data_IF_542953877867
#
_entry.id   IF_542953877867
#
_cell.length_a   1.000
_cell.length_b   1.000
_cell.length_c   1.000
_cell.angle_alpha   90.00
_cell.angle_beta   90.00
_cell.angle_gamma   90.00
#
_symmetry.space_group_name_H-M   'P 1'
#
loop_
_entity.id
_entity.type
_entity.pdbx_description
1 polymer ?
#
# COMPACT_ATOMS: atom_id res chain seq x y z
N UNK A 1 34.26 15.97 15.96
CA UNK A 1 33.61 14.86 16.81
C UNK A 1 33.59 15.69 17.93
N UNK A 2 33.79 16.69 18.71
CA UNK A 2 33.31 17.66 19.59
C UNK A 2 31.77 18.01 19.87
N UNK A 3 31.33 18.26 18.56
CA UNK A 3 29.68 18.43 18.36
C UNK A 3 29.00 17.18 18.77
N UNK A 4 29.08 16.37 18.54
CA UNK A 4 28.39 15.13 18.55
C UNK A 4 28.40 14.65 19.90
N UNK A 5 29.80 14.70 20.42
CA UNK A 5 29.35 14.08 22.00
C UNK A 5 28.62 15.22 22.76
N UNK A 6 28.43 16.50 22.47
CA UNK A 6 28.16 17.61 23.34
C UNK A 6 25.92 17.39 22.88
N UNK A 7 25.99 17.24 21.21
CA UNK A 7 24.73 16.99 21.16
C UNK A 7 24.09 15.38 21.63
N UNK A 8 24.90 14.31 21.70
CA UNK A 8 24.65 13.37 22.50
C UNK A 8 23.98 13.16 24.17
N UNK A 9 24.70 14.31 24.97
CA UNK A 9 24.73 14.38 26.24
C UNK A 9 23.41 15.02 26.58
N UNK A 10 23.10 16.01 25.20
CA UNK A 10 21.61 16.79 25.46
C UNK A 10 20.86 15.59 25.35
N UNK A 11 20.17 15.06 25.03
CA UNK A 11 19.56 14.05 24.68
C UNK A 11 19.97 13.21 25.94
N UNK A 12 20.25 12.22 26.22
CA UNK A 12 20.88 11.63 27.11
C UNK A 12 20.20 12.38 28.29
N UNK A 13 20.13 14.04 29.00
CA UNK A 13 19.81 14.59 29.99
C UNK A 13 18.67 14.70 29.96
N UNK A 14 17.78 14.56 28.83
CA UNK A 14 16.42 14.94 28.86
C UNK A 14 15.99 13.64 29.25
N UNK A 15 16.40 12.37 29.35
CA UNK A 15 16.18 11.01 29.35
C UNK A 15 16.30 10.98 31.04
N UNK A 16 17.33 12.00 31.69
CA UNK A 16 17.23 11.43 33.13
C UNK A 16 16.28 11.42 33.75
N UNK A 17 15.02 12.14 34.16
CA UNK A 17 14.08 12.15 34.89
C UNK A 17 13.12 11.08 34.29
N UNK A 18 12.57 10.54 33.70
CA UNK A 18 12.42 9.52 33.19
C UNK A 18 12.95 7.73 33.93
N UNK A 19 14.65 8.19 33.81
CA UNK A 19 14.85 6.99 34.48
C UNK A 19 15.15 7.04 35.65
N UNK A 20 15.12 8.21 36.44
CA UNK A 20 15.19 8.18 38.00
C UNK A 20 13.62 7.84 38.73
N UNK A 21 12.52 7.80 37.61
CA UNK A 21 11.25 7.52 37.98
C UNK A 21 11.29 5.50 38.22
N UNK A 22 11.70 5.38 36.93
CA UNK A 22 11.93 4.00 36.78
C UNK A 22 12.77 3.37 37.85
N UNK A 23 13.98 3.70 38.60
CA UNK A 23 14.61 3.56 39.48
C UNK A 23 13.95 3.50 40.41
N UNK A 24 12.99 4.32 41.20
CA UNK A 24 12.22 4.97 42.60
C UNK A 24 11.37 3.58 42.70
N UNK A 25 10.52 3.45 41.13
CA UNK A 25 9.51 2.90 41.32
C UNK A 25 9.84 1.29 40.77
N UNK A 26 11.13 0.52 41.12
CA UNK A 26 11.65 -0.44 40.94
C UNK A 26 11.43 -1.35 39.56
N UNK A 27 10.57 -0.60 38.69
CA UNK A 27 10.49 -0.95 37.33
C UNK A 27 11.86 -1.35 36.70
N UNK A 28 13.02 -1.17 36.92
CA UNK A 28 14.04 -1.47 36.35
C UNK A 28 15.33 -1.38 37.53
N UNK A 29 16.16 -1.97 37.09
CA UNK A 29 17.34 -2.09 38.30
C UNK A 29 18.61 -1.09 37.66
N UNK A 30 19.34 -0.84 38.78
CA UNK A 30 20.31 0.27 38.62
C UNK A 30 21.39 -0.52 37.45
N UNK A 31 21.80 -1.66 37.37
CA UNK A 31 22.59 -2.27 36.29
C UNK A 31 21.91 -2.32 34.95
N UNK A 32 20.39 -2.51 35.31
CA UNK A 32 19.42 -2.60 33.58
C UNK A 32 19.60 -1.09 33.46
N UNK A 33 19.47 0.10 34.47
CA UNK A 33 19.03 0.96 34.16
C UNK A 33 21.15 1.56 33.43
N UNK A 34 21.57 1.16 33.81
CA UNK A 34 23.32 1.52 33.40
C UNK A 34 23.16 1.20 31.90
N UNK A 35 22.89 -0.21 31.76
CA UNK A 35 23.05 -0.58 30.23
C UNK A 35 22.11 0.03 29.35
N UNK A 36 20.95 0.58 29.51
CA UNK A 36 19.64 1.22 29.16
C UNK A 36 20.95 2.57 28.66
N UNK A 37 21.12 3.23 29.77
CA UNK A 37 21.84 4.98 29.01
C UNK A 37 23.29 4.09 28.43
N UNK A 38 23.88 3.31 28.32
CA UNK A 38 25.07 2.81 27.16
C UNK A 38 24.60 2.43 26.29
N UNK A 39 23.48 2.21 25.97
CA UNK A 39 23.15 1.47 24.83
C UNK A 39 22.23 2.81 24.21
N UNK A 40 22.00 3.86 25.13
CA UNK A 40 21.33 4.97 24.10
C UNK A 40 22.31 6.11 23.99
N UNK A 41 23.36 5.83 24.93
CA UNK A 41 24.51 6.63 24.36
C UNK A 41 25.34 6.41 22.89
N UNK A 42 25.65 4.88 22.75
CA UNK A 42 25.94 4.46 21.35
C UNK A 42 25.14 4.58 20.20
N UNK A 43 23.82 4.57 20.46
CA UNK A 43 22.97 4.79 19.18
C UNK A 43 22.94 6.76 18.92
N UNK A 44 22.73 7.17 20.00
CA UNK A 44 23.07 8.84 19.98
C UNK A 44 24.28 8.99 18.68
N UNK A 45 25.38 8.45 19.47
CA UNK A 45 26.90 8.76 18.58
C UNK A 45 26.79 8.17 16.99
N UNK A 46 26.03 7.03 17.33
CA UNK A 46 25.69 6.54 15.64
C UNK A 46 24.89 7.33 14.86
N UNK A 47 23.91 7.55 15.35
CA UNK A 47 23.34 8.48 14.56
C UNK A 47 23.36 9.86 14.27
N UNK A 48 23.79 10.20 14.98
CA UNK A 48 24.64 11.91 14.97
C UNK A 48 26.03 11.68 14.53
N UNK A 49 26.66 10.41 14.23
CA UNK A 49 28.36 10.48 13.59
C UNK A 49 27.88 10.69 11.95
N UNK A 50 28.77 11.75 11.77
CA UNK A 50 29.11 11.70 9.68
C UNK A 50 28.67 10.71 9.14
N UNK A 51 27.90 10.55 8.21
CA UNK A 51 27.83 8.88 7.08
C UNK A 51 26.82 7.92 8.09
N UNK A 52 25.80 8.66 8.64
CA UNK A 52 24.91 7.92 9.17
C UNK A 52 23.89 7.35 7.88
N UNK A 53 23.17 6.12 8.40
CA UNK A 53 22.49 5.45 7.23
C UNK A 53 21.07 5.39 8.02
N UNK A 54 20.00 5.50 7.38
CA UNK A 54 18.59 5.27 7.19
C UNK A 54 18.46 3.52 8.30
N UNK A 55 19.09 3.00 8.05
CA UNK A 55 19.18 1.83 8.79
C UNK A 55 19.43 1.92 10.19
N UNK A 56 20.51 2.90 10.99
CA UNK A 56 20.96 3.11 12.11
C UNK A 56 19.86 4.04 12.70
N UNK A 57 19.14 4.91 11.88
CA UNK A 57 17.51 5.28 12.66
C UNK A 57 16.82 4.64 12.80
N UNK A 58 16.04 3.61 12.04
CA UNK A 58 15.43 2.59 11.93
C UNK A 58 15.46 1.93 13.38
N UNK A 59 16.92 1.24 12.96
CA UNK A 59 17.12 0.19 14.77
C UNK A 59 17.45 0.72 16.14
N UNK A 60 17.51 2.14 15.74
CA UNK A 60 17.37 3.07 17.49
C UNK A 60 16.00 3.15 17.62
N UNK A 61 15.00 3.88 16.68
CA UNK A 61 13.90 3.48 17.12
C UNK A 61 13.10 2.50 17.44
N UNK A 62 13.21 1.31 16.24
CA UNK A 62 12.86 0.28 16.73
C UNK A 62 13.70 -0.27 18.53
N UNK A 63 14.42 -0.35 18.72
CA UNK A 63 15.17 -0.31 20.00
C UNK A 63 14.44 0.07 21.54
N UNK A 64 14.17 1.62 20.78
CA UNK A 64 13.24 2.37 22.13
C UNK A 64 11.54 1.93 22.03
N UNK A 65 11.18 1.42 20.63
CA UNK A 65 9.97 0.85 20.72
C UNK A 65 9.94 -0.44 21.63
N UNK A 66 10.80 -1.21 21.42
CA UNK A 66 11.33 -2.75 22.30
C UNK A 66 11.41 -2.07 23.58
N UNK A 67 11.90 -1.28 23.73
CA UNK A 67 11.81 -1.22 25.56
C UNK A 67 10.82 -0.13 26.15
N UNK A 68 9.86 0.85 25.28
CA UNK A 68 8.36 0.89 26.01
C UNK A 68 7.47 -0.01 25.78
N UNK A 69 7.94 -1.11 25.05
CA UNK A 69 6.80 -2.12 25.32
C UNK A 69 7.09 -3.53 26.21
N UNK A 70 8.58 -3.27 26.50
CA UNK A 70 9.52 -4.07 27.73
C UNK A 70 8.41 -3.29 29.29
N UNK A 71 8.68 -2.23 29.39
CA UNK A 71 8.43 -1.30 30.31
C UNK A 71 6.72 -0.93 30.61
N UNK A 72 6.12 -1.34 29.65
CA UNK A 72 4.62 -1.63 29.52
C UNK A 72 3.86 -2.71 30.04
N UNK A 73 5.02 -4.11 30.07
CA UNK A 73 4.62 -5.15 30.17
C UNK A 73 4.82 -5.66 31.59
N UNK A 74 6.13 -4.86 32.29
CA UNK A 74 6.66 -4.28 33.62
C UNK A 74 5.60 -3.58 34.88
N UNK A 75 5.06 -2.74 33.96
CA UNK A 75 4.45 -1.65 34.91
C UNK A 75 2.78 -2.44 34.82
N UNK A 76 2.32 -3.53 33.88
CA UNK A 76 1.26 -4.32 34.21
C UNK A 76 1.91 -5.32 35.06
N UNK A 77 2.96 -6.45 35.04
CA UNK A 77 3.57 -6.98 36.51
C UNK A 77 3.64 -6.60 38.11
N UNK A 78 3.89 -5.19 37.93
CA UNK A 78 4.26 -4.64 39.20
C UNK A 78 2.70 -3.83 39.39
N UNK A 79 1.73 -3.68 38.85
CA UNK A 79 0.66 -3.20 38.99
C UNK A 79 0.73 -1.64 39.33
N UNK A 80 1.89 -1.36 38.74
CA UNK A 80 1.77 0.75 38.60
C UNK A 80 0.73 0.96 37.49
N UNK A 81 0.17 2.08 37.95
CA UNK A 81 -1.16 2.08 37.41
C UNK A 81 -1.21 3.45 36.47
N UNK A 82 0.37 4.47 37.19
CA UNK A 82 0.72 5.70 36.96
C UNK A 82 2.25 5.92 36.95
N UNK A 83 2.46 6.52 35.58
CA UNK A 83 3.47 6.91 35.51
C UNK A 83 3.62 8.70 34.84
N UNK A 84 4.78 9.33 35.83
CA UNK A 84 4.79 11.19 35.37
C UNK A 84 5.23 10.26 33.91
N UNK A 85 6.11 9.81 33.93
CA UNK A 85 6.83 9.84 32.74
C UNK A 85 6.56 8.95 31.27
N UNK A 86 4.85 8.73 31.25
CA UNK A 86 4.33 7.64 30.65
C UNK A 86 4.19 7.68 28.86
N UNK A 87 4.25 9.35 28.92
CA UNK A 87 4.20 9.11 27.05
C UNK A 87 5.55 9.54 26.97
N UNK A 88 6.75 9.49 27.40
CA UNK A 88 8.51 10.15 27.15
C UNK A 88 9.36 9.46 26.37
N UNK A 89 8.50 8.02 26.66
CA UNK A 89 9.22 6.52 25.30
C UNK A 89 8.68 7.45 24.18
N UNK A 90 7.52 6.88 23.79
CA UNK A 90 6.48 7.95 22.59
C UNK A 90 7.37 8.82 22.54
N UNK A 91 7.57 9.94 22.92
CA UNK A 91 8.01 11.02 22.58
C UNK A 91 9.34 11.36 21.94
N UNK A 92 10.30 10.40 22.69
CA UNK A 92 10.79 10.20 21.92
C UNK A 92 11.71 9.44 20.88
N UNK A 93 10.64 8.38 20.66
CA UNK A 93 10.66 7.24 19.67
C UNK A 93 10.07 8.24 18.38
N UNK A 94 9.52 9.36 18.68
CA UNK A 94 8.75 10.08 17.69
C UNK A 94 9.80 11.26 17.00
N UNK A 95 10.69 11.94 18.04
CA UNK A 95 11.69 12.81 17.93
C UNK A 95 12.95 11.98 17.43
N UNK A 96 13.42 10.87 17.18
CA UNK A 96 14.12 9.97 16.50
C UNK A 96 13.80 10.04 15.20
N UNK A 97 12.65 9.65 15.19
CA UNK A 97 12.10 9.89 13.75
C UNK A 97 12.05 10.79 13.05
N UNK A 98 11.70 11.66 13.65
CA UNK A 98 11.89 13.19 13.03
C UNK A 98 12.96 13.71 12.35
N UNK A 99 14.30 13.36 13.82
CA UNK A 99 15.60 13.96 12.97
C UNK A 99 16.35 12.72 11.91
N UNK A 100 15.61 11.73 12.15
CA UNK A 100 16.33 10.81 11.14
C UNK A 100 15.74 11.09 9.56
N UNK A 101 13.87 11.19 9.24
CA UNK A 101 13.58 11.63 8.13
C UNK A 101 13.82 12.89 7.63
N UNK A 102 14.21 14.00 8.62
CA UNK A 102 14.96 15.55 8.38
C UNK A 102 16.73 15.25 7.84
N UNK A 103 16.80 14.59 8.35
CA UNK A 103 18.33 14.17 7.82
C UNK A 103 18.28 13.02 6.38
N UNK A 104 17.62 12.68 6.29
CA UNK A 104 17.45 11.43 5.13
C UNK A 104 16.15 11.13 4.71
N UNK A 105 15.56 12.56 4.15
CA UNK A 105 14.64 13.06 3.72
C UNK A 105 14.22 11.85 2.12
N UNK A 106 14.82 11.32 1.63
CA UNK A 106 14.90 10.53 0.02
C UNK A 106 14.73 9.05 0.37
N UNK A 107 14.87 8.56 2.10
CA UNK A 107 14.37 7.37 2.76
C UNK A 107 12.90 6.74 2.25
N UNK A 108 12.12 6.34 1.20
CA UNK A 108 10.75 5.81 1.33
C UNK A 108 10.35 5.03 2.73
N UNK A 109 11.62 3.63 3.07
CA UNK A 109 11.45 2.70 3.63
C UNK A 109 11.34 3.47 5.34
N UNK A 110 12.18 4.79 5.72
CA UNK A 110 12.37 5.42 6.87
C UNK A 110 11.21 6.05 6.73
N UNK A 111 10.25 6.33 5.76
CA UNK A 111 8.97 7.66 6.12
C UNK A 111 8.07 6.20 6.26
N UNK A 112 8.17 5.01 5.56
CA UNK A 112 6.56 4.06 5.77
C UNK A 112 7.12 3.64 7.22
N UNK A 113 7.64 3.21 7.67
CA UNK A 113 8.33 2.86 9.15
C UNK A 113 7.97 3.67 9.93
N UNK A 114 7.93 5.21 10.06
CA UNK A 114 7.87 6.24 10.71
C UNK A 114 5.81 6.32 10.71
N UNK A 115 5.36 6.45 9.66
CA UNK A 115 3.57 6.57 9.26
C UNK A 115 3.09 5.00 9.95
N UNK A 116 3.65 3.97 9.88
CA UNK A 116 3.47 2.87 10.47
C UNK A 116 3.62 2.98 12.35
N UNK A 117 4.49 3.35 12.60
CA UNK A 117 4.68 3.62 13.76
C UNK A 117 3.60 4.48 14.32
N UNK A 118 3.75 5.62 13.78
CA UNK A 118 2.58 6.87 14.32
C UNK A 118 1.07 6.44 14.30
N UNK A 119 0.72 5.48 13.61
CA UNK A 119 -0.21 4.76 13.28
C UNK A 119 -0.85 3.61 14.21
N UNK A 120 0.34 3.26 14.88
CA UNK A 120 0.65 1.98 15.96
C UNK A 120 0.05 2.64 17.42
N UNK A 121 0.95 3.46 17.34
CA UNK A 121 0.27 4.77 18.75
C UNK A 121 -0.94 5.34 18.43
N UNK A 122 -1.89 4.98 17.85
CA UNK A 122 -2.82 6.30 17.43
C UNK A 122 -2.69 6.96 17.21
N UNK A 123 -1.57 8.11 16.57
CA UNK A 123 -1.15 9.02 16.82
C UNK A 123 -1.51 10.24 15.70
N UNK A 124 -3.13 10.32 15.27
CA UNK A 124 -3.69 10.48 14.29
C UNK A 124 -3.58 11.85 13.93
N UNK A 125 -3.23 12.93 14.32
CA UNK A 125 -2.63 14.50 14.10
C UNK A 125 -0.97 14.18 13.20
N UNK A 126 -0.40 13.05 14.38
CA UNK A 126 0.95 13.28 13.75
C UNK A 126 1.30 12.38 12.44
N UNK A 127 0.46 11.30 12.06
CA UNK A 127 0.26 10.58 11.28
C UNK A 127 -0.53 11.70 9.75
N UNK A 128 -1.20 12.59 10.12
CA UNK A 128 -1.55 13.59 9.60
C UNK A 128 0.14 14.29 8.94
N UNK A 129 0.61 15.30 9.42
CA UNK A 129 2.08 15.88 9.18
C UNK A 129 2.61 15.12 8.66
N UNK A 130 3.10 14.09 9.43
CA UNK A 130 4.18 12.84 8.70
C UNK A 130 4.10 12.61 7.58
N UNK A 131 2.21 12.15 7.17
CA UNK A 131 1.77 12.10 5.66
C UNK A 131 2.34 13.19 4.95
N UNK A 132 1.63 14.48 4.88
CA UNK A 132 2.03 15.44 4.03
C UNK A 132 3.56 15.87 3.60
N UNK A 133 4.50 15.59 4.90
CA UNK A 133 5.86 15.86 5.02
C UNK A 133 6.56 14.91 4.12
N UNK A 134 5.59 13.34 3.90
CA UNK A 134 6.56 12.28 3.17
C UNK A 134 6.14 12.70 1.59
N UNK A 135 5.02 12.96 1.56
CA UNK A 135 4.65 13.51 -0.17
C UNK A 135 4.83 14.73 -0.67
N UNK A 136 5.79 15.61 0.41
CA UNK A 136 6.32 16.62 -0.18
C UNK A 136 7.69 16.46 -0.20
N UNK A 137 8.33 15.15 0.46
CA UNK A 137 9.89 15.20 0.49
C UNK A 137 9.82 13.85 -1.13
N UNK A 138 8.67 13.02 -1.09
CA UNK A 138 8.48 11.97 -2.51
C UNK A 138 7.52 11.69 -2.56
N UNK A 139 7.39 13.42 -3.27
CA UNK A 139 6.11 13.24 -4.88
C UNK A 139 6.19 12.36 -5.69
N UNK A 140 7.03 11.06 -5.89
CA UNK A 140 6.82 10.18 -7.65
C UNK A 140 7.03 9.35 -6.66
N UNK A 141 6.97 9.26 -4.94
CA UNK A 141 6.80 7.36 -4.71
C UNK A 141 5.40 7.16 -5.03
N UNK A 142 5.34 6.24 -5.50
CA UNK A 142 3.51 5.74 -5.66
C UNK A 142 2.96 5.08 -4.22
N UNK A 143 4.21 4.49 -3.46
CA UNK A 143 3.52 3.65 -2.11
C UNK A 143 3.16 5.11 -1.31
N UNK A 144 3.75 5.97 -0.96
CA UNK A 144 3.01 6.58 -0.26
C UNK A 144 1.54 7.53 -0.58
N UNK A 145 1.26 7.68 -1.70
CA UNK A 145 0.25 8.11 -2.35
C UNK A 145 -0.78 6.88 -2.07
N UNK A 146 -0.33 6.03 -2.60
CA UNK A 146 -1.17 4.77 -1.97
C UNK A 146 -1.70 4.38 -0.81
N UNK A 147 -0.41 5.08 -0.05
CA UNK A 147 -1.04 4.62 1.62
C UNK A 147 -1.90 5.93 2.33
N UNK A 148 -2.07 6.93 1.32
CA UNK A 148 -2.42 8.15 1.74
C UNK A 148 -3.97 8.04 1.05
N UNK A 149 -4.17 7.80 0.44
CA UNK A 149 -5.23 7.38 -0.57
C UNK A 149 -6.31 5.98 -0.06
N UNK A 150 -5.60 4.55 0.57
CA UNK A 150 -6.24 3.94 1.01
C UNK A 150 -6.94 3.54 2.48
N UNK A 151 -6.04 4.85 3.11
CA UNK A 151 -6.33 4.92 4.71
C UNK A 151 -7.60 5.90 4.15
N UNK A 152 -7.90 7.00 3.30
CA UNK A 152 -8.84 7.73 3.32
C UNK A 152 -10.46 6.75 2.65
N UNK A 153 -9.79 6.18 2.09
CA UNK A 153 -10.71 4.60 1.55
C UNK A 153 -10.98 3.84 2.46
N UNK A 154 -10.31 3.66 3.85
CA UNK A 154 -10.65 2.58 4.70
C UNK A 154 -11.35 3.31 5.85
N UNK A 155 -11.69 4.49 5.70
CA UNK A 155 -12.54 5.36 6.86
C UNK A 155 -13.83 5.79 6.36
N UNK A 156 -13.97 5.20 4.96
CA UNK A 156 -14.86 5.62 4.42
C UNK A 156 -14.91 6.84 3.37
N UNK A 157 -14.23 7.80 3.44
CA UNK A 157 -14.23 9.06 2.74
C UNK A 157 -13.59 8.78 1.63
N UNK A 158 -14.02 8.10 0.58
CA UNK A 158 -13.69 7.84 -1.03
C UNK A 158 -13.51 8.96 -1.62
N UNK A 159 -14.11 10.17 -1.54
CA UNK A 159 -13.75 11.26 -2.42
C UNK A 159 -12.24 11.87 -2.36
N UNK A 160 -11.95 11.88 -0.91
CA UNK A 160 -10.06 12.21 -0.14
C UNK A 160 -9.85 11.32 -0.79
N UNK A 161 -10.19 9.78 -0.60
CA UNK A 161 -9.12 9.03 -1.60
C UNK A 161 -9.17 8.83 -3.04
N UNK A 162 -9.76 9.11 -3.55
CA UNK A 162 -9.91 9.79 -5.10
C UNK A 162 -8.82 11.17 -5.24
N UNK A 163 -8.75 11.57 -4.47
CA UNK A 163 -8.10 13.07 -4.57
C UNK A 163 -6.63 12.41 -4.53
N UNK A 164 -6.04 12.21 -3.49
CA UNK A 164 -5.11 11.73 -3.23
C UNK A 164 -4.49 10.53 -4.34
N UNK A 165 -5.13 9.88 -4.51
CA UNK A 165 -5.02 8.79 -5.97
C UNK A 165 -4.68 9.27 -7.14
N UNK A 166 -6.02 11.06 -7.45
CA UNK A 166 -5.15 11.63 -9.03
C UNK A 166 -4.28 12.44 -8.50
N UNK A 167 -3.79 13.06 -7.41
CA UNK A 167 -2.97 14.41 -7.25
C UNK A 167 -1.56 13.01 -7.51
N UNK A 168 -1.15 12.28 -6.85
CA UNK A 168 0.12 10.93 -6.93
C UNK A 168 -0.01 10.55 -8.46
N UNK A 169 -1.49 10.19 -9.28
CA UNK A 169 -0.89 9.70 -10.75
C UNK A 169 -0.41 11.06 -11.44
N UNK A 170 -0.79 12.25 -11.47
CA UNK A 170 0.18 13.03 -11.83
C UNK A 170 1.21 13.31 -11.60
N UNK A 171 1.76 12.63 -10.14
CA UNK A 171 3.51 12.73 -10.13
C UNK A 171 3.98 11.34 -11.05
N UNK A 172 3.46 10.33 -10.28
CA UNK A 172 3.85 9.18 -10.71
C UNK A 172 3.08 8.90 -12.10
N UNK A 173 3.79 9.74 -13.46
CA UNK A 173 3.47 8.85 -14.61
C UNK A 173 4.80 8.48 -15.07
N UNK A 174 5.60 7.51 -14.37
CA UNK A 174 6.73 6.86 -15.20
C UNK A 174 6.28 5.10 -14.79
N UNK A 175 5.58 5.02 -14.09
CA UNK A 175 5.39 3.41 -13.45
C UNK A 175 3.16 2.86 -13.11
N UNK A 176 3.21 2.35 -13.17
CA UNK A 176 2.19 1.79 -13.21
C UNK A 176 1.32 1.61 -11.92
N UNK A 177 2.62 1.41 -10.66
CA UNK A 177 1.69 0.77 -9.40
C UNK A 177 0.83 1.76 -8.79
N UNK A 178 0.83 3.16 -8.61
CA UNK A 178 0.21 3.76 -8.26
C UNK A 178 -1.48 3.59 -9.21
N UNK A 179 -1.55 3.88 -10.24
CA UNK A 179 -2.44 3.49 -11.05
C UNK A 179 -3.43 1.97 -10.51
N UNK A 180 -2.74 1.17 -10.67
CA UNK A 180 -3.40 -0.12 -10.08
C UNK A 180 -3.87 0.10 -9.15
N UNK A 181 -3.26 0.32 -7.86
CA UNK A 181 -3.50 0.72 -6.90
C UNK A 181 -5.03 1.66 -6.68
N UNK A 182 -5.03 2.54 -7.39
CA UNK A 182 -5.94 3.22 -7.42
C UNK A 182 -7.37 2.53 -8.45
N UNK A 183 -7.06 1.82 -9.22
CA UNK A 183 -8.39 0.97 -9.48
C UNK A 183 -8.58 -0.21 -8.88
N UNK A 184 -7.72 -0.80 -8.09
CA UNK A 184 -7.96 -2.09 -7.04
C UNK A 184 -8.46 -1.14 -6.13
N UNK A 185 -8.29 0.10 -5.28
CA UNK A 185 -8.80 0.46 -4.40
C UNK A 185 -10.54 1.32 -5.15
N UNK A 186 -10.76 1.61 -6.35
CA UNK A 186 -12.02 1.47 -6.68
C UNK A 186 -13.25 0.23 -6.75
N UNK A 187 -12.39 -0.84 -7.19
CA UNK A 187 -13.00 -1.99 -7.23
C UNK A 187 -13.35 -3.07 -5.82
N UNK A 188 -12.34 -2.33 -5.34
CA UNK A 188 -12.55 -3.03 -3.64
C UNK A 188 -14.08 -1.77 -2.95
N UNK A 189 -13.97 -0.72 -3.84
CA UNK A 189 -15.34 -0.11 -2.82
C UNK A 189 -16.81 -0.14 -3.88
N UNK A 190 -16.31 -0.71 -5.27
CA UNK A 190 -17.59 -1.05 -5.73
C UNK A 190 -18.12 -2.12 -4.90
N UNK A 191 -17.25 -3.22 -4.52
CA UNK A 191 -18.07 -4.27 -3.79
C UNK A 191 -18.35 -4.03 -2.53
N UNK A 192 -18.02 -3.16 -1.88
CA UNK A 192 -18.47 -2.46 -0.57
C UNK A 192 -19.76 -1.77 -1.09
N UNK A 193 -19.97 -1.40 -2.15
CA UNK A 193 -21.57 -0.42 -2.63
C UNK A 193 -22.56 -1.61 -3.17
N UNK A 194 -22.00 -2.84 -3.44
CA UNK A 194 -22.96 -3.76 -4.18
C UNK A 194 -23.44 -4.41 -2.38
N UNK A 195 -22.42 -4.87 -1.62
CA UNK A 195 -23.00 -5.40 -0.50
C UNK A 195 -24.05 -4.56 0.50
N UNK A 196 -23.77 -3.29 0.14
CA UNK A 196 -24.53 -2.22 0.71
C UNK A 196 -25.90 -2.81 0.00
N UNK A 197 -25.99 -2.42 -1.10
CA UNK A 197 -27.29 -2.93 -1.67
C UNK A 197 -27.71 -3.73 -1.47
N UNK A 198 -27.46 -5.04 -1.35
CA UNK A 198 -27.98 -6.19 -1.20
C UNK A 198 -29.02 -6.00 0.50
N UNK A 199 -28.31 -5.36 1.34
CA UNK A 199 -28.93 -5.27 2.52
C UNK A 199 -29.91 -3.85 2.37
N UNK A 200 -29.51 -2.77 2.02
CA UNK A 200 -30.28 -1.40 1.77
C UNK A 200 -31.92 -1.45 1.94
N UNK A 201 -32.52 -1.27 2.66
CA UNK A 201 -33.94 -0.93 2.54
C UNK A 201 -34.48 -0.46 1.27
N UNK A 202 -35.35 0.13 0.79
CA UNK A 202 -36.28 0.80 0.17
C UNK A 202 -35.85 2.18 0.30
N UNK A 203 -34.68 3.51 -0.14
CA UNK A 203 -34.77 4.69 0.45
C UNK A 203 -33.45 5.05 0.57
N UNK A 204 -32.39 4.08 0.81
CA UNK A 204 -31.16 4.06 1.62
C UNK A 204 -30.21 4.83 0.84
N UNK A 205 -29.82 6.04 1.13
CA UNK A 205 -28.40 5.78 0.26
C UNK A 205 -27.07 5.41 0.42
N UNK A 206 -26.99 4.59 -0.44
CA UNK A 206 -25.95 2.98 -0.75
C UNK A 206 -24.89 4.00 -0.98
N UNK A 207 -24.77 5.03 -1.63
CA UNK A 207 -23.84 5.88 -2.06
C UNK A 207 -22.60 7.41 -0.74
N UNK A 208 -23.75 6.92 0.17
CA UNK A 208 -23.42 7.31 1.57
C UNK A 208 -22.42 6.74 2.41
N UNK A 209 -21.10 7.50 2.17
CA UNK A 209 -20.33 6.78 3.23
C UNK A 209 -20.76 6.75 4.86
N UNK A 210 -20.31 5.43 5.34
CA UNK A 210 -20.39 5.36 7.08
C UNK A 210 -18.69 5.72 7.44
N UNK A 211 -19.23 7.27 7.23
CA UNK A 211 -18.04 8.11 7.90
C UNK A 211 -17.60 7.46 9.33
N UNK A 212 -16.40 6.92 9.77
CA UNK A 212 -16.33 6.37 10.90
C UNK A 212 -15.54 7.58 11.32
N UNK A 213 -16.39 8.77 12.68
CA UNK A 213 -16.22 9.54 13.40
C UNK A 213 -14.63 9.10 13.80
N UNK A 214 -13.80 9.33 13.36
CA UNK A 214 -12.29 9.10 13.70
C UNK A 214 -11.36 10.99 13.59
N UNK A 215 -10.72 11.78 14.54
CA UNK A 215 -10.31 12.50 13.91
C UNK A 215 -8.83 12.42 13.09
N UNK A 216 -8.93 11.79 12.16
CA UNK A 216 -8.00 10.80 11.75
C UNK A 216 -8.12 11.63 10.10
N UNK A 217 -8.77 12.62 9.60
CA UNK A 217 -9.13 12.37 7.98
C UNK A 217 -7.93 13.42 7.80
N UNK A 218 -7.16 12.89 6.61
CA UNK A 218 -6.33 14.16 5.82
C UNK A 218 -7.71 14.45 4.77
N UNK A 219 -7.58 16.05 4.92
CA UNK A 219 -8.04 16.89 4.06
C UNK A 219 -7.52 17.38 3.10
N UNK A 220 -7.78 16.93 1.88
CA UNK A 220 -7.16 17.97 0.72
C UNK A 220 -7.28 19.45 0.57
N UNK A 221 -8.50 19.55 0.79
CA UNK A 221 -8.80 21.24 1.25
C UNK A 221 -7.69 21.73 2.44
N UNK A 222 -7.11 22.88 1.93
CA UNK A 222 -6.69 23.88 2.95
C UNK A 222 -7.28 23.67 4.44
N UNK A 223 -6.93 22.33 5.23
CA UNK A 223 -7.73 22.34 6.29
C UNK A 223 -7.13 23.65 7.07
N UNK A 224 -8.45 24.50 7.97
CA UNK A 224 -8.00 25.76 8.87
C UNK A 224 -7.00 25.54 9.86
N UNK A 225 -6.82 23.86 10.05
CA UNK A 225 -5.94 23.59 11.04
C UNK A 225 -4.37 24.15 10.39
N UNK A 226 -3.61 25.25 10.78
CA UNK A 226 -2.66 25.83 9.89
C UNK A 226 -1.04 25.04 10.30
N UNK A 227 -1.23 23.96 10.89
CA UNK A 227 -0.35 22.94 11.08
C UNK A 227 0.10 21.97 10.10
N UNK A 228 -0.91 21.48 9.18
CA UNK A 228 -0.95 20.06 8.54
C UNK A 228 0.17 20.66 7.44
N UNK A 229 -0.18 22.14 6.44
CA UNK A 229 1.19 22.36 5.75
C UNK A 229 0.32 22.03 4.21
N UNK A 230 0.85 22.25 3.03
CA UNK A 230 0.08 22.27 1.74
C UNK A 230 0.58 20.79 1.01
N UNK A 231 -0.12 20.21 0.65
CA UNK A 231 0.40 19.28 -0.27
C UNK A 231 0.94 19.13 -1.88
N UNK A 232 1.88 18.97 -2.10
CA UNK A 232 2.68 19.12 -2.85
C UNK A 232 2.20 19.44 -4.49
N UNK A 233 2.15 20.71 -5.05
CA UNK A 233 1.21 20.50 -6.25
C UNK A 233 2.03 20.11 -7.65
N UNK A 234 1.41 19.56 -8.80
CA UNK A 234 2.17 19.04 -9.70
C UNK A 234 2.78 20.26 -10.56
N UNK A 235 3.28 19.82 -11.64
CA UNK A 235 4.31 20.80 -12.52
C UNK A 235 2.95 20.99 -13.73
N UNK A 236 2.74 21.80 -14.09
CA UNK A 236 1.87 22.47 -15.02
C UNK A 236 1.48 21.65 -16.35
N UNK A 237 2.72 21.26 -16.61
CA UNK A 237 2.50 19.99 -17.73
C UNK A 237 2.00 18.84 -17.21
N UNK A 238 2.27 18.44 -16.05
CA UNK A 238 1.67 17.30 -15.45
C UNK A 238 0.19 16.96 -15.12
N UNK A 239 -0.02 18.71 -15.06
CA UNK A 239 -1.68 18.69 -14.64
C UNK A 239 -2.48 18.30 -15.59
N UNK A 240 -1.96 17.95 -16.79
CA UNK A 240 -2.88 17.47 -18.06
C UNK A 240 -2.95 15.48 -17.57
N UNK A 241 -2.12 15.30 -17.15
CA UNK A 241 -2.26 13.60 -17.33
C UNK A 241 -3.87 13.08 -16.58
N UNK A 242 -4.67 13.97 -15.81
CA UNK A 242 -5.81 14.08 -15.36
C UNK A 242 -6.42 15.28 -15.40
N UNK A 243 -6.77 15.43 -16.46
CA UNK A 243 -7.27 16.50 -16.83
C UNK A 243 -8.84 16.74 -16.35
N UNK A 244 -9.22 18.07 -16.21
CA UNK A 244 -10.43 18.78 -15.56
C UNK A 244 -11.60 18.24 -15.72
N UNK A 245 -12.05 17.43 -17.31
CA UNK A 245 -12.64 17.02 -17.93
C UNK A 245 -12.73 15.67 -16.92
N UNK A 246 -11.75 14.68 -17.12
CA UNK A 246 -12.16 13.60 -16.84
C UNK A 246 -11.83 13.44 -15.06
N UNK A 247 -11.36 14.55 -13.86
CA UNK A 247 -11.64 14.77 -13.08
C UNK A 247 -13.02 14.72 -12.60
N UNK A 248 -13.57 15.87 -13.19
CA UNK A 248 -14.80 15.74 -13.31
C UNK A 248 -16.15 14.57 -13.72
N UNK A 249 -15.63 13.85 -14.83
CA UNK A 249 -16.01 12.48 -15.28
C UNK A 249 -16.41 11.47 -13.97
N UNK A 250 -15.08 11.49 -13.31
CA UNK A 250 -14.43 10.26 -12.36
C UNK A 250 -15.34 11.01 -10.87
N UNK A 251 -15.87 12.24 -11.22
CA UNK A 251 -16.49 12.91 -9.79
C UNK A 251 -17.94 12.82 -10.23
N UNK A 252 -18.48 12.82 -11.09
CA UNK A 252 -20.04 12.99 -11.40
C UNK A 252 -20.70 11.71 -12.03
N UNK A 253 -19.77 10.54 -12.27
CA UNK A 253 -20.56 9.61 -12.79
C UNK A 253 -21.12 8.55 -11.73
N UNK A 254 -22.33 8.54 -11.54
CA UNK A 254 -23.06 7.24 -10.59
C UNK A 254 -21.76 6.15 -11.01
N UNK A 255 -21.40 6.02 -9.40
CA UNK A 255 -20.15 4.76 -9.48
C UNK A 255 -20.84 3.64 -9.79
N UNK A 256 -21.49 3.13 -10.00
CA UNK A 256 -22.93 1.50 -9.94
C UNK A 256 -22.28 1.31 -11.31
N UNK A 257 -21.77 1.67 -12.15
CA UNK A 257 -21.83 0.69 -13.68
C UNK A 257 -20.37 0.53 -13.73
N UNK A 258 -18.79 0.64 -12.98
CA UNK A 258 -18.20 0.51 -12.99
C UNK A 258 -17.07 1.23 -14.52
N UNK A 259 -17.84 2.29 -14.43
CA UNK A 259 -16.95 3.61 -15.27
C UNK A 259 -15.69 3.86 -14.74
N UNK A 260 -15.32 4.34 -13.39
CA UNK A 260 -14.64 5.00 -12.47
C UNK A 260 -13.57 4.30 -13.05
N UNK A 261 -13.13 2.71 -12.76
CA UNK A 261 -12.44 2.25 -13.25
C UNK A 261 -11.79 1.52 -14.88
N UNK A 262 -12.80 1.93 -15.48
CA UNK A 262 -12.45 1.81 -16.53
C UNK A 262 -11.75 3.21 -17.08
N UNK A 263 -12.70 4.34 -16.64
CA UNK A 263 -11.86 5.49 -17.16
C UNK A 263 -10.19 5.54 -16.48
N UNK A 264 -10.25 5.25 -15.55
CA UNK A 264 -8.88 5.09 -14.89
C UNK A 264 -7.74 3.93 -15.98
N UNK A 265 -8.48 3.36 -16.50
CA UNK A 265 -7.86 2.21 -17.88
C UNK A 265 -7.64 3.38 -18.78
N UNK A 266 -8.45 3.89 -19.25
CA UNK A 266 -8.80 4.63 -20.67
C UNK A 266 -7.21 5.97 -20.13
N UNK A 267 -7.31 6.45 -18.62
CA UNK A 267 -6.39 7.76 -18.83
C UNK A 267 -4.88 6.82 -18.66
N UNK A 268 -4.58 5.78 -18.15
CA UNK A 268 -3.38 5.05 -17.99
C UNK A 268 -2.56 4.68 -19.25
N UNK A 269 -3.31 4.25 -20.25
CA UNK A 269 -3.32 4.20 -22.00
C UNK A 269 -2.63 5.24 -22.16
N UNK A 270 -3.22 6.41 -22.13
CA UNK A 270 -2.39 7.51 -22.74
C UNK A 270 -1.06 7.97 -21.74
N UNK A 271 -0.70 7.01 -20.41
CA UNK A 271 0.72 7.57 -20.36
C UNK A 271 2.13 6.53 -21.30
N UNK A 272 3.19 7.01 -20.68
CA UNK A 272 4.53 7.18 -21.43
C UNK A 272 4.81 5.43 -20.56
N UNK A 273 4.41 4.88 -19.89
CA UNK A 273 4.74 3.92 -18.94
C UNK A 273 3.48 2.29 -19.91
N UNK A 274 2.37 2.80 -20.72
CA UNK A 274 1.87 1.92 -20.76
C UNK A 274 2.58 0.73 -21.74
N UNK A 275 1.82 -0.28 -22.08
CA UNK A 275 1.84 -1.35 -22.58
C UNK A 275 1.38 -2.62 -22.38
N UNK A 276 1.65 -3.62 -23.23
CA UNK A 276 0.70 -4.92 -23.41
C UNK A 276 1.06 -5.35 -21.90
N UNK A 277 2.07 -5.80 -20.74
CA UNK A 277 2.11 -5.86 -19.57
C UNK A 277 1.36 -5.68 -18.72
N UNK A 278 1.31 -4.19 -18.90
CA UNK A 278 0.23 -3.35 -18.35
C UNK A 278 -0.51 -3.20 -17.85
N UNK A 279 -1.18 -3.61 -19.50
CA UNK A 279 -2.90 -3.94 -19.60
C UNK A 279 -3.21 -5.34 -18.78
N UNK A 280 -2.41 -6.33 -19.49
CA UNK A 280 -2.24 -7.70 -18.87
C UNK A 280 -2.41 -7.49 -16.71
N UNK A 281 -1.73 -6.81 -16.26
CA UNK A 281 -1.48 -6.28 -15.04
C UNK A 281 -3.02 -5.66 -14.75
N UNK A 282 -3.80 -5.05 -15.33
CA UNK A 282 -4.88 -4.08 -15.09
C UNK A 282 -5.84 -5.48 -15.12
N UNK A 283 -5.62 -6.55 -16.14
CA UNK A 283 -6.85 -7.56 -16.41
C UNK A 283 -7.02 -8.30 -15.50
N UNK A 284 -5.63 -8.93 -15.10
CA UNK A 284 -5.75 -9.61 -13.80
C UNK A 284 -6.33 -9.16 -12.81
N UNK A 285 -6.22 -7.95 -12.41
CA UNK A 285 -6.53 -7.00 -11.13
C UNK A 285 -8.62 -7.40 -11.21
N UNK A 286 -8.71 -6.81 -12.57
CA UNK A 286 -10.62 -6.66 -12.64
C UNK A 286 -11.02 -8.39 -12.50
N UNK A 287 -10.16 -8.52 -13.13
CA UNK A 287 -10.64 -10.14 -13.12
C UNK A 287 -10.79 -11.24 -11.93
N UNK A 288 -9.83 -10.25 -10.89
CA UNK A 288 -10.12 -10.93 -9.60
C UNK A 288 -11.51 -11.05 -8.72
N UNK A 289 -11.83 -10.03 -9.17
CA UNK A 289 -13.17 -9.09 -8.46
C UNK A 289 -13.98 -10.31 -8.89
N UNK A 290 -14.42 -11.45 -9.16
CA UNK A 290 -15.23 -12.25 -9.55
C UNK A 290 -16.81 -12.05 -8.80
N UNK A 291 -16.75 -11.89 -7.76
CA UNK A 291 -18.22 -11.72 -7.30
C UNK A 291 -19.19 -10.08 -8.11
N UNK A 292 -18.20 -9.28 -8.37
CA UNK A 292 -19.05 -7.77 -8.87
C UNK A 292 -19.42 -7.89 -10.12
N UNK A 293 -20.89 -7.24 -9.79
CA UNK A 293 -21.88 -7.71 -11.00
C UNK A 293 -21.06 -6.74 -12.24
N UNK A 294 -20.59 -5.61 -11.98
CA UNK A 294 -19.85 -4.77 -13.15
C UNK A 294 -18.42 -5.30 -13.65
N UNK A 295 -18.23 -6.37 -13.08
CA UNK A 295 -16.82 -7.25 -13.64
C UNK A 295 -16.56 -7.46 -14.94
N UNK A 296 -17.56 -8.49 -15.02
CA UNK A 296 -17.13 -8.94 -16.87
C UNK A 296 -17.32 -7.63 -17.62
N UNK A 297 -18.03 -6.45 -17.63
CA UNK A 297 -17.96 -5.60 -18.59
C UNK A 297 -16.59 -4.54 -18.43
N UNK A 298 -16.14 -4.64 -17.44
CA UNK A 298 -14.81 -3.99 -17.25
C UNK A 298 -13.79 -4.77 -17.61
N UNK A 299 -13.31 -5.98 -17.24
CA UNK A 299 -12.51 -6.95 -17.84
C UNK A 299 -12.98 -7.07 -19.51
N UNK A 300 -13.77 -7.22 -19.89
CA UNK A 300 -14.59 -7.04 -21.25
C UNK A 300 -13.80 -6.00 -21.77
N UNK A 301 -13.66 -4.85 -21.77
CA UNK A 301 -13.26 -3.47 -22.17
C UNK A 301 -12.14 -3.39 -22.25
N UNK A 302 -10.85 -4.18 -21.15
CA UNK A 302 -9.90 -4.05 -20.81
C UNK A 302 -9.32 -5.26 -22.35
N UNK A 303 -9.83 -6.16 -22.66
CA UNK A 303 -9.63 -7.67 -23.74
C UNK A 303 -10.05 -6.77 -24.91
N UNK A 304 -11.02 -6.24 -25.10
CA UNK A 304 -11.16 -5.72 -26.38
C UNK A 304 -10.26 -4.67 -26.65
N UNK A 305 -9.54 -3.87 -25.89
CA UNK A 305 -8.17 -3.01 -26.00
C UNK A 305 -6.79 -3.55 -26.28
N UNK A 306 -6.38 -4.75 -25.46
CA UNK A 306 -5.54 -6.12 -25.86
C UNK A 306 -5.64 -6.02 -27.06
N UNK A 307 -6.72 -6.69 -27.77
CA UNK A 307 -7.24 -6.89 -28.91
C UNK A 307 -7.06 -6.45 -29.90
N UNK A 308 -7.32 -4.73 -29.86
CA UNK A 308 -6.93 -3.94 -31.15
C UNK A 308 -5.93 -3.55 -31.34
N UNK A 309 -5.17 -3.37 -29.83
CA UNK A 309 -4.02 -2.70 -29.78
C UNK A 309 -2.39 -3.39 -29.85
N UNK A 310 -2.80 -4.77 -28.99
CA UNK A 310 -1.94 -5.66 -29.27
C UNK A 310 -2.11 -7.19 -29.59
N UNK A 311 -2.46 -7.16 -30.65
CA UNK A 311 -3.06 -8.76 -31.47
C UNK A 311 -2.02 -9.29 -31.30
N UNK A 312 -1.77 -10.46 -30.57
CA UNK A 312 -1.20 -11.88 -30.77
C UNK A 312 0.13 -11.47 -30.17
N UNK A 313 0.08 -10.73 -29.17
CA UNK A 313 0.99 -10.31 -28.03
C UNK A 313 0.69 -11.02 -26.80
N UNK A 314 1.66 -11.52 -25.86
CA UNK A 314 2.10 -12.74 -25.20
C UNK A 314 0.74 -12.44 -24.01
N UNK A 315 1.33 -11.07 -23.60
CA UNK A 315 0.13 -10.40 -22.47
C UNK A 315 -1.32 -10.45 -23.00
N UNK A 316 -1.58 -10.20 -24.74
CA UNK A 316 -2.84 -10.51 -24.57
C UNK A 316 -3.40 -11.95 -24.67
N UNK A 317 -2.56 -13.12 -25.39
CA UNK A 317 -2.90 -14.46 -25.09
C UNK A 317 -2.85 -14.77 -24.00
N UNK A 318 -2.04 -14.68 -22.93
CA UNK A 318 -1.88 -15.11 -21.46
C UNK A 318 -3.43 -14.67 -20.58
N UNK A 319 -4.03 -13.46 -21.16
CA UNK A 319 -5.39 -12.70 -20.37
C UNK A 319 -6.43 -13.30 -21.16
N UNK A 320 -6.56 -13.52 -22.31
CA UNK A 320 -7.56 -14.55 -23.15
C UNK A 320 -7.50 -16.00 -22.74
N UNK A 321 -6.43 -16.87 -22.23
CA UNK A 321 -6.36 -18.27 -21.85
C UNK A 321 -6.49 -18.10 -20.39
N UNK A 322 -6.20 -17.15 -19.60
CA UNK A 322 -6.15 -17.35 -17.83
C UNK A 322 -7.81 -16.34 -17.86
N UNK A 323 -8.35 -16.14 -18.40
CA UNK A 323 -9.87 -15.32 -18.68
C UNK A 323 -10.69 -16.35 -17.19
N UNK A 324 -11.02 -17.70 -18.05
CA UNK A 324 -11.80 -18.63 -17.57
C UNK A 324 -11.55 -18.92 -15.93
N UNK A 325 -10.51 -19.13 -15.27
CA UNK A 325 -9.67 -19.28 -13.79
C UNK A 325 -9.59 -18.12 -13.05
N UNK A 326 -9.42 -16.94 -13.72
CA UNK A 326 -9.19 -15.85 -12.74
C UNK A 326 -10.25 -15.88 -12.05
N UNK A 327 -9.92 -15.75 -10.14
CA UNK A 327 -10.92 -15.01 -9.68
C UNK A 327 -12.21 -16.12 -8.91
N UNK A 328 -12.01 -17.53 -9.72
CA UNK A 328 -12.43 -18.60 -9.17
C UNK A 328 -11.58 -19.18 -8.04
N UNK A 329 -12.03 -19.92 -7.34
CA UNK A 329 -11.48 -20.56 -5.99
C UNK A 329 -11.15 -21.83 -6.19
N UNK A 330 -10.14 -22.29 -6.56
CA UNK A 330 -9.39 -23.92 -7.07
C UNK A 330 -9.84 -24.78 -6.21
N UNK A 331 -10.85 -24.67 -4.92
CA UNK A 331 -11.45 -25.63 -4.32
C UNK A 331 -12.98 -25.75 -4.79
N UNK A 332 -13.12 -24.41 -5.72
CA UNK A 332 -14.54 -25.21 -6.23
C UNK A 332 -14.52 -26.12 -7.81
N UNK A 333 -16.16 -26.67 -7.50
CA UNK A 333 -15.99 -27.72 -8.43
C UNK A 333 -16.11 -27.08 -10.24
N UNK A 334 -16.53 -25.48 -10.12
CA UNK A 334 -16.21 -24.97 -11.16
C UNK A 334 -14.71 -25.11 -12.09
N UNK A 335 -13.21 -25.08 -10.46
CA UNK A 335 -12.32 -24.96 -11.07
C UNK A 335 -11.64 -25.95 -12.44
N UNK A 336 -11.83 -26.96 -12.06
CA UNK A 336 -11.42 -27.96 -13.26
C UNK A 336 -12.22 -28.18 -14.21
N UNK A 337 -13.54 -27.61 -14.24
CA UNK A 337 -14.32 -27.02 -15.92
C UNK A 337 -13.92 -26.23 -16.65
N UNK A 338 -12.74 -24.99 -15.76
CA UNK A 338 -12.72 -23.84 -16.47
C UNK A 338 -11.06 -24.09 -17.06
N UNK A 339 -10.12 -25.24 -15.76
CA UNK A 339 -8.98 -25.36 -16.43
C UNK A 339 -8.75 -26.72 -17.71
N UNK A 340 -9.70 -26.89 -17.73
CA UNK A 340 -9.75 -27.72 -19.51
C UNK A 340 -10.43 -26.35 -20.37
N UNK A 341 -11.16 -25.40 -20.28
CA UNK A 341 -11.28 -24.54 -21.39
C UNK A 341 -9.71 -24.07 -21.41
N UNK A 342 -8.69 -23.10 -20.25
CA UNK A 342 -8.15 -23.03 -19.81
C UNK A 342 -6.72 -23.85 -21.18
N UNK A 343 -6.66 -24.87 -20.74
CA UNK A 343 -5.89 -25.82 -21.67
C UNK A 343 -5.98 -25.74 -23.56
N UNK A 344 -7.15 -25.22 -23.44
CA UNK A 344 -7.70 -25.74 -24.51
C UNK A 344 -7.27 -24.11 -25.56
N UNK A 345 -7.79 -23.23 -24.93
CA UNK A 345 -7.12 -21.93 -25.20
C UNK A 345 -5.49 -21.64 -25.25
N UNK A 346 -4.49 -22.65 -24.55
CA UNK A 346 -3.53 -22.79 -24.15
C UNK A 346 -2.84 -23.30 -25.26
N UNK A 347 -3.41 -24.24 -25.68
CA UNK A 347 -3.27 -25.27 -27.42
C UNK A 347 -3.50 -24.47 -28.64
N UNK A 348 -4.50 -23.23 -28.46
CA UNK A 348 -4.55 -22.37 -29.33
C UNK A 348 -3.50 -21.34 -29.15
N UNK A 349 -3.58 -20.72 -28.59
CA UNK A 349 -2.58 -19.49 -28.64
C UNK A 349 -1.33 -19.60 -28.57
N UNK A 350 -0.85 -20.69 -28.16
CA UNK A 350 0.78 -20.91 -28.13
C UNK A 350 1.84 -20.59 -29.47
N UNK A 351 1.01 -21.43 -30.30
CA UNK A 351 1.82 -20.98 -31.82
C UNK A 351 0.99 -19.86 -32.33
N UNK A 352 -0.04 -19.42 -32.17
CA UNK A 352 0.07 -17.83 -32.48
C UNK A 352 0.48 -16.91 -32.46
N UNK A 353 1.01 -17.32 -30.85
CA UNK A 353 1.57 -15.66 -30.20
C UNK A 353 2.94 -15.46 -31.24
N UNK A 354 3.03 -13.91 -30.63
CA UNK A 354 4.66 -13.15 -31.10
C UNK A 354 6.13 -13.80 -30.73
N UNK A 355 5.77 -14.12 -29.01
CA UNK A 355 6.70 -14.41 -28.49
C UNK A 355 6.54 -15.75 -27.54
N UNK A 356 6.69 -16.98 -28.35
CA UNK A 356 6.41 -17.99 -27.57
C UNK A 356 7.11 -18.50 -26.39
N UNK A 357 7.92 -18.03 -25.87
CA UNK A 357 9.19 -18.01 -24.59
C UNK A 357 8.73 -17.21 -23.58
N UNK A 358 8.11 -16.26 -24.00
CA UNK A 358 7.30 -14.87 -23.36
C UNK A 358 6.17 -15.87 -22.54
N UNK A 359 5.74 -16.62 -23.38
CA UNK A 359 4.21 -16.88 -23.21
C UNK A 359 4.31 -18.19 -22.19
N UNK A 360 4.96 -19.30 -22.24
CA UNK A 360 5.71 -19.55 -21.76
C UNK A 360 5.80 -19.98 -20.32
N UNK A 361 6.89 -18.55 -20.23
CA UNK A 361 7.55 -18.03 -18.84
C UNK A 361 6.28 -17.37 -17.99
N UNK A 362 5.51 -16.94 -18.70
CA UNK A 362 3.96 -16.85 -17.77
C UNK A 362 3.33 -17.18 -17.74
N UNK A 363 3.05 -18.26 -18.02
CA UNK A 363 2.53 -19.82 -18.28
C UNK A 363 2.77 -20.94 -16.82
N UNK A 364 3.93 -21.12 -16.81
CA UNK A 364 5.07 -21.12 -15.96
C UNK A 364 4.81 -20.59 -14.42
N UNK A 365 4.64 -18.95 -14.57
CA UNK A 365 5.06 -18.38 -13.43
C UNK A 365 3.28 -18.94 -12.75
N UNK A 366 2.22 -18.46 -13.60
CA UNK A 366 1.17 -18.44 -12.99
C UNK A 366 0.95 -20.19 -12.69
N UNK A 367 0.89 -21.00 -12.88
CA UNK A 367 0.89 -22.42 -12.48
C UNK A 367 2.17 -22.58 -11.56
N UNK A 368 2.40 -21.93 -11.75
CA UNK A 368 3.77 -22.24 -10.09
C UNK A 368 2.97 -21.57 -8.82
N UNK A 369 2.47 -20.44 -9.27
CA UNK A 369 1.75 -19.64 -8.49
C UNK A 369 0.59 -20.49 -7.63
N UNK A 370 -0.04 -21.27 -8.77
CA UNK A 370 -1.78 -22.56 -7.69
C UNK A 370 -0.25 -23.86 -7.44
N UNK A 371 0.60 -24.13 -7.65
CA UNK A 371 1.30 -25.33 -7.05
C UNK A 371 1.94 -25.03 -5.65
N UNK A 372 2.12 -24.08 -5.38
CA UNK A 372 2.40 -23.66 -4.43
C UNK A 372 0.92 -23.16 -3.04
N UNK A 373 0.05 -23.65 -3.91
CA UNK A 373 -1.22 -23.83 -2.76
C UNK A 373 -0.89 -24.91 -2.41
N UNK A 374 -1.07 -25.35 -0.90
CA UNK A 374 -0.97 -26.54 0.20
C UNK A 374 -2.45 -27.01 -0.22
N UNK A 375 -3.76 -26.49 -0.03
CA UNK A 375 -4.47 -27.58 -0.44
C UNK A 375 -5.22 -27.45 -1.97
N UNK A 376 -4.24 -27.81 -2.86
CA UNK A 376 -4.82 -28.07 -4.04
C UNK A 376 -4.96 -29.62 -4.31
N UNK A 377 -6.03 -30.10 -4.93
CA UNK A 377 -6.62 -31.43 -4.76
C UNK A 377 -5.38 -31.97 -6.35
N UNK A 378 -4.92 -33.23 -5.70
CA UNK A 378 -3.59 -33.85 -6.04
C UNK A 378 -4.13 -34.25 -8.19
N UNK A 379 -5.30 -34.10 -8.16
CA UNK A 379 -5.12 -34.66 -9.66
C UNK A 379 -5.28 -33.17 -10.22
N UNK A 380 -5.58 -32.19 -9.77
CA UNK A 380 -5.39 -30.80 -10.20
C UNK A 380 -4.32 -30.62 -10.84
N UNK A 381 -3.37 -30.80 -9.26
CA UNK A 381 -1.89 -30.41 -9.19
C UNK A 381 -1.48 -31.66 -10.28
N UNK A 382 -1.16 -32.65 -10.48
CA UNK A 382 -0.90 -33.58 -12.00
C UNK A 382 -1.18 -33.19 -12.95
N UNK A 383 -2.19 -32.40 -13.00
CA UNK A 383 -2.57 -31.66 -14.36
C UNK A 383 -1.81 -30.64 -14.93
N UNK A 384 -1.80 -29.72 -13.50
CA UNK A 384 -0.56 -28.59 -14.07
C UNK A 384 0.71 -28.70 -13.82
N UNK A 385 1.10 -29.93 -13.46
CA UNK A 385 2.79 -30.37 -13.52
C UNK A 385 2.58 -30.96 -14.62
N UNK A 386 1.90 -31.95 -15.41
CA UNK A 386 2.24 -32.18 -16.68
C UNK A 386 1.90 -31.10 -17.67
N UNK A 387 1.32 -30.15 -17.32
CA UNK A 387 0.67 -28.57 -18.27
C UNK A 387 2.30 -28.24 -18.30
N UNK A 388 2.97 -28.08 -17.64
CA UNK A 388 4.34 -27.39 -17.13
C UNK A 388 4.94 -27.86 -17.42
N UNK A 389 5.11 -29.36 -17.84
CA UNK A 389 6.70 -29.78 -18.54
C UNK A 389 6.08 -29.49 -19.94
N UNK A 390 4.85 -29.78 -20.43
CA UNK A 390 4.47 -29.63 -22.22
C UNK A 390 5.40 -28.57 -22.00
N UNK A 391 4.77 -27.20 -21.58
CA UNK A 391 5.12 -25.59 -21.76
C UNK A 391 6.58 -25.68 -22.14
N UNK A 392 7.42 -26.26 -20.85
CA UNK A 392 8.42 -26.09 -21.03
C UNK A 392 9.54 -26.39 -21.82
N UNK A 393 9.11 -27.90 -22.68
CA UNK A 393 9.51 -28.60 -23.74
C UNK A 393 8.99 -28.15 -25.01
N UNK A 394 7.85 -27.68 -25.18
CA UNK A 394 7.22 -26.95 -26.52
C UNK A 394 8.40 -25.91 -26.90
#
# INVERSE_FOLDING_TARGET
MAGVAEKARFYLERAVPQLREWEEKEIFSKDEIRTIVQKRNDYEHKVLSPGNKPSDWASYAQWEQSLESLRSKRCKRLKIRHLNSAHAGQTRTLAIYDRGVSRHPGSGALWREYLSYTSSVKASKRWRKTMTNALRMMPTDPELWAMAGRRSAKNGDMAAARGFFMRGCRFCTTNEKLWVEYARSEMEWLEKVDKRKEVAKPGHDVLRPDRIEDGDELRLIDSDDEDDGDLPEPPKSQAKVIDKQSAQQLASNPAMDGAIPMAIFDISKKQAFFNANVAETFFELFASFSKLASQPKISQHVLDVLDQEYPNHPATCNAHIRQPIIGVDPQTAEFPMNLREVLARLNQYLPETTDQAELQRKTVAWIDGYLALENLDESIRLVLEHTKKKVVLA
#
